data_IF_236760143911
#
_entry.id   IF_236760143911
#
_cell.length_a   1.000
_cell.length_b   1.000
_cell.length_c   1.000
_cell.angle_alpha   90.00
_cell.angle_beta   90.00
_cell.angle_gamma   90.00
#
_symmetry.space_group_name_H-M   'P 1'
#
loop_
_entity.id
_entity.type
_entity.pdbx_description
1 polymer ?
#
# COMPACT_ATOMS: atom_id res chain seq x y z
N UNK A 1 -15.54 -15.47 -11.91
CA UNK A 1 -14.33 -15.44 -12.52
C UNK A 1 -13.08 -14.22 -11.85
N UNK A 2 -13.32 -13.27 -11.77
CA UNK A 2 -12.50 -12.08 -11.16
C UNK A 2 -12.22 -12.45 -9.60
N UNK A 3 -13.44 -12.64 -8.75
CA UNK A 3 -13.71 -13.38 -7.91
C UNK A 3 -12.41 -14.68 -7.18
N UNK A 4 -12.79 -15.80 -8.04
CA UNK A 4 -12.22 -16.51 -7.76
C UNK A 4 -10.70 -16.41 -7.81
N UNK A 5 -10.08 -15.37 -8.81
CA UNK A 5 -8.71 -15.33 -9.21
C UNK A 5 -8.37 -14.10 -7.55
N UNK A 6 -9.18 -13.37 -7.44
CA UNK A 6 -8.97 -12.54 -6.00
C UNK A 6 -8.66 -13.80 -5.16
N UNK A 7 -9.67 -14.92 -4.86
CA UNK A 7 -9.78 -15.64 -3.76
C UNK A 7 -7.89 -16.98 -3.74
N UNK A 8 -8.09 -16.69 -4.52
CA UNK A 8 -6.59 -18.06 -4.70
C UNK A 8 -5.80 -17.00 -4.95
N UNK A 9 -5.72 -15.65 -5.05
CA UNK A 9 -4.15 -15.04 -4.74
C UNK A 9 -4.05 -14.60 -3.50
N UNK A 10 -5.45 -14.60 -2.84
CA UNK A 10 -5.05 -14.51 -0.89
C UNK A 10 -5.17 -15.92 -0.50
N UNK A 11 -5.31 -16.63 -0.77
CA UNK A 11 -5.41 -18.28 -0.14
C UNK A 11 -3.38 -18.55 -0.29
N UNK A 12 -3.22 -18.13 -1.48
CA UNK A 12 -2.18 -18.65 -1.84
C UNK A 12 -1.09 -17.49 -1.13
N UNK A 13 -0.78 -16.19 -1.13
CA UNK A 13 0.03 -15.45 -0.57
C UNK A 13 -0.27 -15.42 0.96
N UNK A 14 -1.37 -15.74 1.45
CA UNK A 14 -1.69 -16.44 3.30
C UNK A 14 -1.11 -17.32 3.80
N UNK A 15 -0.81 -18.32 2.71
CA UNK A 15 -0.30 -19.31 2.92
C UNK A 15 1.20 -19.34 2.54
N UNK A 16 1.74 -18.55 1.84
CA UNK A 16 3.24 -17.85 1.62
C UNK A 16 3.65 -17.58 2.86
N UNK A 17 3.00 -15.89 3.07
CA UNK A 17 2.64 -16.01 4.05
C UNK A 17 3.60 -15.63 5.85
N UNK A 18 2.82 -17.50 5.99
CA UNK A 18 3.41 -18.30 7.09
C UNK A 18 5.01 -18.94 7.15
N UNK A 19 5.19 -19.25 6.11
CA UNK A 19 6.71 -19.83 5.43
C UNK A 19 7.47 -19.02 5.12
N UNK A 20 7.34 -17.37 4.86
CA UNK A 20 8.11 -16.35 4.08
C UNK A 20 7.15 -14.72 4.93
N UNK A 21 7.17 -14.44 5.51
CA UNK A 21 6.52 -13.57 6.27
C UNK A 21 6.77 -12.34 4.92
N UNK A 22 7.80 -11.61 4.57
CA UNK A 22 8.27 -10.61 3.57
C UNK A 22 6.87 -10.59 2.49
N UNK A 23 6.45 -11.48 2.35
CA UNK A 23 5.34 -11.65 1.13
C UNK A 23 4.02 -11.57 1.84
N UNK A 24 3.91 -12.04 2.40
CA UNK A 24 2.74 -11.30 3.35
C UNK A 24 2.42 -9.90 3.43
N UNK A 25 3.95 -9.14 3.67
CA UNK A 25 3.58 -7.87 3.59
C UNK A 25 3.54 -7.12 2.07
N UNK A 26 3.94 -7.63 1.41
CA UNK A 26 3.67 -7.35 0.17
C UNK A 26 2.34 -7.42 -0.38
N UNK A 27 1.95 -8.36 0.05
CA UNK A 27 0.40 -8.86 -0.43
C UNK A 27 -0.29 -7.60 0.20
N UNK A 28 0.10 -7.53 1.79
CA UNK A 28 -0.48 -6.74 2.70
C UNK A 28 -0.91 -5.17 1.98
N UNK A 29 0.11 -5.00 1.17
CA UNK A 29 0.10 -3.68 0.71
C UNK A 29 -0.48 -3.55 -0.52
N UNK A 30 -0.12 -4.32 -1.40
CA UNK A 30 -1.39 -4.42 -2.49
C UNK A 30 -2.95 -4.27 -2.21
N UNK A 31 -3.12 -4.98 -1.24
CA UNK A 31 -4.57 -5.03 -1.21
C UNK A 31 -4.94 -3.72 -0.23
N UNK A 32 -4.35 -3.47 0.83
CA UNK A 32 -4.66 -2.13 1.59
C UNK A 32 -4.49 -1.19 0.74
N UNK A 33 -3.49 -0.97 -0.47
CA UNK A 33 -3.49 0.31 -1.50
C UNK A 33 -4.36 0.46 -2.84
N UNK A 34 -4.13 -0.57 -3.41
CA UNK A 34 -4.66 -0.98 -4.72
C UNK A 34 -6.66 -1.75 -4.13
N UNK A 35 -6.88 -1.87 -3.24
CA UNK A 35 -8.29 -2.30 -2.75
C UNK A 35 -8.51 -3.23 -4.12
N UNK A 36 -8.07 -4.30 -4.49
CA UNK A 36 -8.71 -5.05 -5.56
C UNK A 36 -9.91 -5.96 -4.88
N UNK A 37 -10.20 -5.86 -4.02
CA UNK A 37 -11.19 -7.08 -3.27
C UNK A 37 -12.34 -6.31 -3.59
N UNK A 38 -12.25 -4.52 -3.47
CA UNK A 38 -13.27 -4.11 -3.89
C UNK A 38 -14.03 -3.87 -5.32
N UNK A 39 -12.88 -4.19 -6.10
CA UNK A 39 -13.45 -4.50 -7.57
C UNK A 39 -13.87 -5.81 -8.00
N UNK A 40 -14.54 -6.32 -6.67
CA UNK A 40 -15.25 -7.82 -7.09
C UNK A 40 -16.55 -7.62 -6.37
N UNK A 41 -17.43 -8.51 -6.49
CA UNK A 41 -19.14 -8.25 -6.06
C UNK A 41 -19.00 -8.91 -4.71
N UNK A 42 -18.35 -10.13 -4.23
CA UNK A 42 -18.51 -10.79 -3.46
C UNK A 42 -17.42 -10.81 -2.34
N UNK A 43 -16.36 -10.31 -2.54
CA UNK A 43 -15.73 -10.13 -1.55
C UNK A 43 -15.86 -8.52 -1.14
N UNK A 44 -15.96 -7.56 -1.57
CA UNK A 44 -16.10 -6.08 -1.50
C UNK A 44 -16.29 -5.65 0.39
N UNK A 45 -16.83 -6.63 1.30
CA UNK A 45 -17.29 -6.31 2.45
C UNK A 45 -16.41 -7.21 3.33
N UNK A 46 -15.07 -7.85 2.86
CA UNK A 46 -14.63 -9.17 3.82
C UNK A 46 -13.01 -8.49 4.25
N UNK A 47 -12.84 -8.54 5.52
CA UNK A 47 -11.83 -7.87 6.02
C UNK A 47 -9.85 -8.51 5.22
N UNK A 48 -10.03 -8.44 4.19
CA UNK A 48 -8.89 -9.34 3.41
C UNK A 48 -7.79 -8.81 3.75
N UNK A 49 -7.60 -7.19 3.85
CA UNK A 49 -6.40 -7.00 4.44
C UNK A 49 -5.99 -7.61 5.98
N UNK A 50 -7.13 -7.72 6.66
CA UNK A 50 -6.42 -8.09 7.88
C UNK A 50 -6.25 -9.91 8.26
N UNK A 51 -6.85 -10.40 7.22
CA UNK A 51 -6.56 -11.90 6.83
C UNK A 51 -5.13 -12.01 6.77
N UNK A 52 -4.75 -11.31 5.58
CA UNK A 52 -3.47 -11.30 5.54
C UNK A 52 -2.37 -11.26 6.15
N UNK A 53 -2.69 -9.50 6.73
CA UNK A 53 -1.66 -9.57 7.99
C UNK A 53 -2.10 -10.26 9.28
N UNK A 54 -2.79 -10.94 9.73
CA UNK A 54 -2.72 -12.14 10.71
C UNK A 54 -2.16 -13.23 10.25
N UNK A 55 -1.62 -13.76 8.61
CA UNK A 55 -1.15 -14.75 8.69
C UNK A 55 0.52 -14.52 8.35
N UNK A 56 0.53 -13.28 8.16
CA UNK A 56 1.86 -12.46 8.11
C UNK A 56 2.74 -12.70 9.51
N UNK A 57 1.55 -12.10 10.71
CA UNK A 57 2.03 -12.16 12.41
C UNK A 57 2.52 -13.67 12.65
N UNK A 58 1.51 -14.83 12.20
CA UNK A 58 1.75 -16.37 12.88
C UNK A 58 2.96 -16.61 12.27
N UNK A 59 2.96 -16.04 10.43
CA UNK A 59 4.50 -16.58 9.64
C UNK A 59 5.33 -15.80 10.53
N UNK A 60 5.70 -15.20 10.99
CA UNK A 60 6.62 -14.43 11.85
C UNK A 60 7.01 -15.15 12.87
N UNK A 61 6.12 -15.81 13.74
CA UNK A 61 6.24 -16.59 14.92
C UNK A 61 7.21 -18.44 14.73
N UNK A 62 6.00 -18.77 13.33
CA UNK A 62 6.11 -19.98 13.26
C UNK A 62 7.34 -20.05 12.29
N UNK A 63 8.10 -19.16 11.46
CA UNK A 63 9.27 -18.84 10.37
C UNK A 63 10.07 -19.10 11.46
N UNK A 64 10.64 -18.39 12.41
CA UNK A 64 11.36 -18.36 13.05
C UNK A 64 12.54 -17.11 12.70
N UNK A 65 11.44 -15.91 11.83
CA UNK A 65 12.54 -14.98 11.57
C UNK A 65 12.52 -14.34 13.32
N UNK A 66 12.09 -14.53 14.40
CA UNK A 66 12.26 -13.77 15.06
C UNK A 66 13.58 -14.44 16.11
N UNK A 67 14.35 -15.19 15.43
CA UNK A 67 15.31 -15.55 15.90
C UNK A 67 16.86 -14.50 15.28
N UNK A 68 16.69 -13.73 14.54
CA UNK A 68 17.36 -12.77 13.58
C UNK A 68 17.72 -11.55 14.53
N UNK A 69 18.98 -11.20 14.65
CA UNK A 69 19.23 -9.86 15.45
C UNK A 69 18.57 -8.98 14.42
N UNK A 70 17.35 -8.37 15.20
CA UNK A 70 16.65 -7.19 14.22
C UNK A 70 17.42 -5.96 15.30
N UNK A 71 18.36 -5.09 15.06
CA UNK A 71 18.35 -4.08 15.90
C UNK A 71 17.85 -3.30 15.58
N UNK A 72 17.00 -2.59 16.53
CA UNK A 72 15.64 -1.46 16.77
C UNK A 72 16.55 -0.13 16.65
N UNK A 73 15.57 0.54 14.70
CA UNK A 73 16.44 1.41 14.44
C UNK A 73 15.54 3.10 14.76
N UNK A 74 16.62 3.82 14.68
CA UNK A 74 16.18 5.13 15.27
C UNK A 74 14.99 5.86 14.63
N UNK A 75 14.70 4.96 13.22
CA UNK A 75 13.27 5.27 12.71
C UNK A 75 11.96 4.80 13.40
N UNK A 76 12.52 3.79 13.98
CA UNK A 76 11.41 2.49 14.55
C UNK A 76 11.10 3.05 15.95
N UNK A 77 11.67 3.86 16.42
CA UNK A 77 11.89 4.18 18.17
C UNK A 77 10.80 5.64 17.53
N UNK A 78 11.69 6.57 16.51
CA UNK A 78 10.69 7.79 16.39
C UNK A 78 8.89 7.40 16.22
N UNK A 79 8.83 6.21 15.62
CA UNK A 79 7.06 5.93 14.68
C UNK A 79 6.56 5.50 15.75
N UNK A 80 7.36 4.80 17.07
CA UNK A 80 6.81 4.15 17.77
C UNK A 80 6.47 5.03 19.16
N UNK A 81 7.23 6.50 19.59
CA UNK A 81 7.20 7.42 20.20
C UNK A 81 5.88 8.54 19.48
N UNK A 82 5.84 8.39 17.93
CA UNK A 82 4.67 9.23 17.47
C UNK A 82 3.39 8.38 17.55
N UNK A 83 3.37 7.39 17.66
CA UNK A 83 2.34 6.14 18.02
C UNK A 83 1.23 6.50 19.22
N UNK A 84 2.46 6.13 20.36
CA UNK A 84 2.26 6.80 21.89
C UNK A 84 2.00 8.42 21.87
N UNK A 85 2.00 9.23 21.34
CA UNK A 85 1.86 10.79 21.60
C UNK A 85 0.20 10.31 20.71
N UNK A 86 -0.12 9.94 19.65
CA UNK A 86 -1.31 9.94 19.05
C UNK A 86 -2.92 9.00 20.03
N UNK A 87 -1.71 7.87 20.91
CA UNK A 87 -2.59 7.51 21.88
C UNK A 87 -2.70 8.55 22.81
N UNK A 88 -1.84 9.25 23.20
CA UNK A 88 -2.31 10.24 24.47
C UNK A 88 -3.09 11.27 23.91
N UNK A 89 -2.92 11.86 22.57
CA UNK A 89 -3.71 12.93 22.27
C UNK A 89 -5.24 12.66 21.98
N UNK A 90 -5.62 11.41 21.83
CA UNK A 90 -6.68 10.84 21.41
C UNK A 90 -7.93 10.64 22.83
N UNK A 91 -6.75 10.97 24.17
CA UNK A 91 -7.84 10.74 25.10
C UNK A 91 -8.20 12.46 25.53
N UNK A 92 -7.62 13.42 24.57
CA UNK A 92 -7.68 14.60 24.68
C UNK A 92 -8.85 15.08 23.77
N UNK A 93 -9.17 14.60 22.94
CA UNK A 93 -10.01 14.50 21.57
C UNK A 93 -11.42 14.87 21.94
N UNK A 94 -11.63 16.17 20.97
CA UNK A 94 -12.81 16.92 21.42
C UNK A 94 -14.04 16.10 20.45
N UNK A 95 -13.98 15.78 19.56
CA UNK A 95 -14.58 14.30 18.78
C UNK A 95 -14.47 13.11 18.92
N UNK A 96 -15.23 12.34 19.67
CA UNK A 96 -14.83 11.05 20.37
C UNK A 96 -14.96 9.78 19.72
N UNK A 97 -16.26 10.02 18.56
CA UNK A 97 -16.52 9.36 17.63
C UNK A 97 -15.87 8.73 16.45
N UNK A 98 -15.44 10.05 15.57
CA UNK A 98 -14.66 10.29 14.32
C UNK A 98 -12.99 10.18 14.97
N UNK A 99 -12.47 10.15 16.38
CA UNK A 99 -11.20 9.73 16.83
C UNK A 99 -11.02 8.67 17.21
N UNK A 100 -11.74 7.73 17.28
CA UNK A 100 -11.84 6.24 17.67
C UNK A 100 -11.17 5.92 16.58
N UNK A 101 -12.19 5.66 15.39
CA UNK A 101 -11.93 5.97 13.88
C UNK A 101 -10.57 5.60 13.28
N UNK A 102 -10.32 6.88 13.32
CA UNK A 102 -8.97 7.78 12.87
C UNK A 102 -7.51 6.76 13.48
N UNK A 103 -8.06 7.02 14.73
CA UNK A 103 -7.06 6.11 15.67
C UNK A 103 -6.34 4.79 15.37
N UNK A 104 -7.58 3.85 15.53
CA UNK A 104 -7.87 2.26 14.82
C UNK A 104 -7.09 2.49 13.36
N UNK A 105 -7.35 3.26 12.89
CA UNK A 105 -6.78 3.79 10.85
C UNK A 105 -5.53 3.32 11.15
N UNK A 106 -4.96 4.61 12.05
CA UNK A 106 -3.80 5.44 11.90
C UNK A 106 -2.77 3.97 12.63
N UNK A 107 -3.09 3.24 13.76
CA UNK A 107 -2.48 2.40 14.63
C UNK A 107 -2.26 1.10 13.83
N UNK A 108 -3.11 0.58 13.02
CA UNK A 108 -2.78 -0.31 12.37
C UNK A 108 -2.17 -0.77 11.29
N UNK A 109 -2.12 0.63 10.62
CA UNK A 109 -1.15 1.16 9.32
C UNK A 109 0.90 0.99 9.88
N UNK A 110 0.75 2.27 11.15
CA UNK A 110 1.79 2.32 11.69
C UNK A 110 2.19 0.60 12.36
N UNK A 111 1.55 0.34 12.77
CA UNK A 111 2.18 -1.09 13.29
C UNK A 111 2.48 -2.42 11.89
N UNK A 112 1.89 -2.13 11.08
CA UNK A 112 2.10 -2.73 9.83
C UNK A 112 3.64 -2.47 8.93
N UNK A 113 3.84 -1.17 8.86
CA UNK A 113 4.96 -0.40 8.86
C UNK A 113 5.96 -1.04 9.82
N UNK A 114 5.98 -1.29 11.09
CA UNK A 114 7.09 -1.40 11.69
C UNK A 114 7.10 -3.27 11.51
N UNK A 115 6.33 -3.85 11.81
CA UNK A 115 6.30 -5.30 10.98
C UNK A 115 7.11 -5.11 9.48
N UNK A 116 6.18 -4.77 8.36
CA UNK A 116 7.19 -4.49 7.15
C UNK A 116 9.16 -4.05 7.76
N UNK A 117 9.56 -3.01 8.72
CA UNK A 117 10.79 -2.61 8.95
C UNK A 117 11.70 -3.68 9.50
N UNK A 118 10.46 -4.75 10.24
CA UNK A 118 10.97 -5.98 10.89
C UNK A 118 11.51 -7.33 9.82
N UNK A 119 10.42 -7.17 8.73
CA UNK A 119 10.50 -8.50 8.09
C UNK A 119 11.59 -8.17 6.66
N UNK A 120 11.64 -7.03 6.49
CA UNK A 120 12.33 -6.36 5.54
C UNK A 120 14.19 -6.51 5.18
N UNK A 121 14.70 -7.45 5.19
CA UNK A 121 16.36 -6.77 5.01
C UNK A 121 17.51 -6.56 4.14
N UNK A 122 16.39 -7.07 3.18
CA UNK A 122 17.31 -7.28 1.56
C UNK A 122 16.85 -6.53 0.15
N UNK A 123 17.87 -6.39 -0.64
CA UNK A 123 17.61 -5.11 -1.60
C UNK A 123 16.55 -5.92 -2.21
N UNK A 124 16.35 -7.38 -2.76
CA UNK A 124 15.02 -7.71 -3.17
C UNK A 124 14.17 -7.08 -2.27
N UNK A 125 13.42 -7.38 -1.56
CA UNK A 125 12.59 -7.26 -0.23
C UNK A 125 11.94 -5.63 -0.74
N UNK A 126 12.86 -4.85 -0.57
CA UNK A 126 12.79 -3.17 -0.91
C UNK A 126 12.30 -3.23 -2.77
N UNK A 127 13.04 -3.40 -3.84
CA UNK A 127 13.01 -3.43 -4.44
C UNK A 127 11.64 -3.91 -5.07
N UNK A 128 11.02 -5.11 -4.52
CA UNK A 128 9.57 -5.57 -4.54
C UNK A 128 8.79 -5.01 -3.60
N UNK A 129 8.50 -4.56 -2.38
CA UNK A 129 8.19 -3.53 -2.27
C UNK A 129 8.20 -2.08 -3.10
N UNK A 130 8.66 -1.66 -4.01
CA UNK A 130 8.78 -0.54 -4.44
C UNK A 130 7.69 -1.13 -5.61
N UNK A 131 7.70 -2.10 -5.93
CA UNK A 131 6.94 -2.46 -7.43
C UNK A 131 5.75 -2.78 -6.95
N UNK A 132 5.27 -3.62 -6.07
CA UNK A 132 3.85 -3.31 -5.51
C UNK A 132 3.26 -2.01 -5.24
N UNK A 133 4.15 -1.20 -4.52
CA UNK A 133 3.71 0.40 -4.36
C UNK A 133 3.31 1.06 -6.47
N UNK A 134 3.96 0.64 -6.89
CA UNK A 134 3.90 0.95 -8.31
C UNK A 134 3.07 0.72 -8.81
N UNK A 135 2.79 -0.62 -9.28
CA UNK A 135 1.23 -1.31 -9.40
C UNK A 135 0.12 -0.95 -8.99
N UNK A 136 0.53 -0.92 -7.62
CA UNK A 136 -0.89 -0.46 -7.22
C UNK A 136 -1.24 0.64 -7.21
N UNK A 137 -0.56 1.97 -7.09
CA UNK A 137 -0.84 2.97 -7.41
C UNK A 137 -0.93 4.11 -9.12
N UNK A 138 0.28 3.21 -9.57
CA UNK A 138 0.30 3.39 -10.81
C UNK A 138 -1.06 2.73 -11.99
N UNK A 139 -1.40 1.76 -11.14
CA UNK A 139 -2.59 1.05 -12.24
C UNK A 139 -4.07 3.03 -11.99
N UNK A 140 -4.01 3.41 -10.61
CA UNK A 140 -4.93 4.46 -10.98
C UNK A 140 -4.45 5.80 -11.68
N UNK A 141 -3.32 6.25 -11.81
CA UNK A 141 -2.24 6.88 -12.57
C UNK A 141 -2.74 6.66 -13.91
N UNK A 142 -2.30 5.73 -14.24
CA UNK A 142 -2.53 5.75 -16.02
C UNK A 142 -4.30 5.11 -16.28
N UNK A 143 -4.80 5.06 -15.54
CA UNK A 143 -6.63 5.23 -16.21
C UNK A 143 -6.87 6.54 -15.92
N UNK A 144 -6.53 7.25 -14.60
CA UNK A 144 -6.94 8.64 -14.34
C UNK A 144 -6.09 9.49 -15.29
N UNK A 145 -5.06 9.36 -16.30
CA UNK A 145 -4.09 10.29 -17.08
C UNK A 145 -4.83 9.90 -18.32
N UNK A 146 -5.08 8.66 -18.28
CA UNK A 146 -5.72 8.87 -20.10
C UNK A 146 -6.79 9.37 -20.24
N UNK A 147 -7.88 9.22 -18.77
CA UNK A 147 -8.87 9.98 -18.41
C UNK A 147 -9.22 11.73 -18.29
N UNK A 148 -8.16 11.84 -17.80
CA UNK A 148 -7.93 13.59 -17.84
C UNK A 148 -7.72 14.05 -19.09
N UNK A 149 -6.57 13.24 -20.15
CA UNK A 149 -6.38 13.57 -21.45
C UNK A 149 -7.28 13.69 -22.61
N UNK A 150 -8.19 12.54 -22.15
CA UNK A 150 -9.47 12.45 -23.09
C UNK A 150 -10.81 13.50 -23.13
N UNK A 151 -10.90 14.04 -21.44
CA UNK A 151 -11.66 14.66 -21.12
C UNK A 151 -11.12 16.29 -21.00
N UNK A 152 -10.16 16.90 -21.47
CA UNK A 152 -9.34 18.26 -21.52
C UNK A 152 -9.24 18.74 -20.07
N UNK A 153 -9.67 18.19 -18.93
CA UNK A 153 -9.69 17.96 -17.38
C UNK A 153 -10.92 18.04 -17.19
N UNK A 154 -12.04 18.45 -17.51
CA UNK A 154 -13.10 18.55 -17.47
C UNK A 154 -14.17 18.04 -16.26
N UNK A 155 -13.15 16.94 -15.63
CA UNK A 155 -13.63 16.06 -14.56
C UNK A 155 -12.93 15.66 -13.85
N UNK A 156 -12.89 15.64 -12.25
CA UNK A 156 -12.17 14.90 -11.25
C UNK A 156 -11.89 13.70 -11.55
N UNK A 157 -10.58 13.64 -10.77
CA UNK A 157 -10.29 11.82 -10.95
C UNK A 157 -10.25 12.06 -9.72
N UNK A 158 -11.09 11.10 -9.04
CA UNK A 158 -11.37 10.29 -7.86
C UNK A 158 -10.21 8.85 -7.66
N UNK A 159 -10.26 8.95 -6.26
CA UNK A 159 -9.82 7.14 -5.89
C UNK A 159 -10.87 5.74 -6.10
N UNK A 160 -10.43 4.96 -5.43
CA UNK A 160 -11.26 3.91 -5.63
C UNK A 160 -12.36 3.94 -3.76
N UNK A 161 -13.59 3.76 -4.57
CA UNK A 161 -14.32 4.12 -3.24
C UNK A 161 -13.92 3.20 -2.15
N UNK A 162 -14.26 4.22 -0.68
CA UNK A 162 -14.44 3.64 0.45
C UNK A 162 -12.69 2.91 0.99
N UNK A 163 -11.45 3.38 -0.15
CA UNK A 163 -10.07 3.02 0.29
C UNK A 163 -9.35 4.04 1.11
N UNK A 164 -8.11 4.04 1.69
CA UNK A 164 -7.49 5.17 2.14
C UNK A 164 -7.27 6.31 0.93
N UNK A 165 -7.34 6.28 0.03
CA UNK A 165 -6.91 6.94 -1.19
C UNK A 165 -8.12 7.63 -2.12
N UNK A 166 -9.28 7.25 -1.64
CA UNK A 166 -10.61 7.38 -2.22
C UNK A 166 -11.05 9.16 -2.59
N UNK A 167 -10.06 9.81 -1.56
CA UNK A 167 -10.22 11.59 -2.01
C UNK A 167 -9.32 11.90 -2.59
N UNK A 168 -9.34 13.09 -3.52
CA UNK A 168 -9.23 13.82 -4.92
C UNK A 168 -7.48 14.30 -4.42
N UNK A 169 -7.53 14.98 -3.12
CA UNK A 169 -6.08 14.92 -2.45
C UNK A 169 -5.12 13.67 -2.14
N UNK A 170 -5.94 12.80 -1.38
CA UNK A 170 -5.06 11.79 -1.12
C UNK A 170 -4.60 10.76 -2.38
N UNK A 171 -5.56 10.74 -3.48
CA UNK A 171 -4.84 10.11 -4.97
C UNK A 171 -3.65 10.97 -5.36
N UNK A 172 -3.75 12.23 -5.58
CA UNK A 172 -3.19 13.11 -6.06
C UNK A 172 -1.83 12.92 -5.71
N UNK A 173 -2.39 12.88 -4.10
CA UNK A 173 -0.44 12.64 -3.19
C UNK A 173 0.01 11.39 -4.01
N UNK A 174 -0.80 10.66 -3.77
CA UNK A 174 -0.07 8.88 -3.77
C UNK A 174 0.38 9.17 -4.82
N UNK A 175 -0.03 9.80 -5.84
CA UNK A 175 0.41 9.49 -7.62
C UNK A 175 1.65 10.72 -7.55
N UNK A 176 1.97 11.81 -7.23
CA UNK A 176 2.70 12.43 -6.89
C UNK A 176 4.43 11.80 -6.63
N UNK A 177 3.74 10.81 -5.36
CA UNK A 177 4.71 10.23 -4.31
C UNK A 177 5.28 8.66 -5.03
N UNK A 178 4.66 8.31 -5.98
CA UNK A 178 4.92 7.39 -6.78
C UNK A 178 5.89 7.64 -7.74
N UNK A 179 5.49 8.85 -8.39
CA UNK A 179 6.91 8.84 -9.44
C UNK A 179 8.24 9.14 -8.82
N UNK A 180 8.99 9.40 -8.15
CA UNK A 180 10.43 8.76 -7.77
C UNK A 180 10.54 7.06 -7.47
N UNK A 181 8.91 6.64 -7.16
CA UNK A 181 9.63 5.18 -7.39
C UNK A 181 10.01 4.44 -8.49
N UNK A 182 8.90 5.28 -9.62
CA UNK A 182 8.69 4.10 -10.64
C UNK A 182 10.12 4.69 -11.14
N UNK A 183 10.84 6.20 -10.99
CA UNK A 183 12.08 5.92 -11.93
C UNK A 183 13.36 5.57 -10.79
N UNK A 184 12.76 5.25 -9.48
CA UNK A 184 13.89 4.45 -8.96
C UNK A 184 13.96 2.91 -9.40
N UNK A 185 12.80 2.34 -9.76
CA UNK A 185 12.61 1.44 -10.36
C UNK A 185 13.42 1.18 -11.90
N UNK A 186 12.98 2.10 -12.73
CA UNK A 186 13.49 2.19 -14.04
C UNK A 186 14.78 1.82 -14.03
N UNK A 187 16.05 2.77 -12.72
CA UNK A 187 17.26 2.79 -12.73
C UNK A 187 17.20 1.74 -12.94
N UNK A 188 17.11 0.73 -11.86
CA UNK A 188 17.54 -0.54 -11.48
C UNK A 188 16.85 -1.94 -12.52
N UNK A 189 16.03 -1.67 -13.56
CA UNK A 189 15.83 -2.00 -14.91
C UNK A 189 16.69 -2.24 -15.85
N UNK A 190 17.28 -3.24 -16.32
CA UNK A 190 18.17 -3.36 -17.08
C UNK A 190 17.34 -3.51 -18.51
N UNK A 191 15.35 -3.93 -18.65
CA UNK A 191 14.60 -4.26 -19.39
C UNK A 191 14.25 -2.59 -20.27
N UNK A 192 14.98 -2.18 -21.53
CA UNK A 192 14.23 -0.80 -22.12
C UNK A 192 12.38 -0.43 -22.00
N UNK A 193 11.90 -2.10 -22.10
CA UNK A 193 10.59 -1.59 -22.66
C UNK A 193 9.96 -1.89 -20.80
N UNK A 194 10.47 -2.03 -20.18
CA UNK A 194 10.03 -1.82 -18.66
C UNK A 194 10.33 -0.30 -17.97
N UNK A 195 11.40 -0.14 -19.09
CA UNK A 195 11.96 1.30 -19.16
C UNK A 195 10.83 2.49 -19.48
N UNK A 196 10.64 2.06 -20.75
CA UNK A 196 9.72 3.16 -21.29
C UNK A 196 8.17 2.60 -20.83
N UNK A 197 7.86 1.42 -20.16
CA UNK A 197 6.46 1.65 -19.46
C UNK A 197 6.06 2.60 -18.17
N UNK A 198 7.52 2.81 -17.65
CA UNK A 198 7.45 3.05 -16.40
C UNK A 198 7.74 4.89 -16.50
N UNK A 199 8.19 5.12 -17.89
CA UNK A 199 8.33 6.61 -18.12
C UNK A 199 6.77 7.05 -18.82
N UNK A 200 6.07 6.64 -19.37
CA UNK A 200 4.75 6.52 -19.76
C UNK A 200 3.89 6.92 -18.42
N UNK A 201 3.78 5.95 -17.74
CA UNK A 201 3.64 5.87 -15.87
C UNK A 201 3.61 6.91 -15.15
N UNK A 202 5.11 7.37 -15.41
CA UNK A 202 5.71 8.76 -14.73
C UNK A 202 4.42 9.75 -15.36
N UNK A 203 4.35 10.14 -16.24
CA UNK A 203 3.98 11.27 -17.22
C UNK A 203 2.53 10.88 -16.82
N UNK A 204 2.05 10.47 -16.86
CA UNK A 204 0.40 9.41 -16.87
C UNK A 204 -0.09 10.12 -15.59
N UNK A 205 0.86 9.70 -14.52
CA UNK A 205 0.97 9.73 -13.38
C UNK A 205 0.78 11.34 -12.82
N UNK A 206 1.43 12.32 -13.75
CA UNK A 206 1.65 13.32 -13.38
C UNK A 206 0.33 14.25 -13.83
N UNK A 207 -0.07 14.10 -15.01
CA UNK A 207 -1.55 14.02 -15.51
C UNK A 207 -2.44 14.21 -14.31
N UNK A 208 -2.50 13.01 -14.15
CA UNK A 208 -3.85 12.47 -13.35
C UNK A 208 -4.09 13.42 -11.80
N UNK A 209 -2.80 13.56 -11.19
CA UNK A 209 -2.65 14.27 -10.35
C UNK A 209 -2.71 15.50 -10.92
N UNK A 210 -2.88 16.34 -11.81
CA UNK A 210 -3.36 17.94 -12.13
C UNK A 210 -5.05 17.69 -12.23
N UNK A 211 -5.42 16.70 -13.37
CA UNK A 211 -6.81 16.74 -13.06
C UNK A 211 -7.79 15.99 -12.09
N UNK A 212 -6.86 16.03 -11.23
CA UNK A 212 -7.44 15.76 -9.48
C UNK A 212 -8.09 16.78 -8.86
N UNK A 213 -7.13 18.01 -9.14
CA UNK A 213 -7.79 19.74 -9.00
C UNK A 213 -9.00 19.71 -9.59
#
# INVERSE_FOLDING_TARGET
MRDALLIALLVYSSFRALREPWIGVIAWTIISIMSPHRLTWGLDELPVAAIVGGATLVGIVVSGERGRSHPWSREQTILSLMMLWFTLTSFAALNTDNNLEQWKKVMKIDFMILVALFVMHSKKHIIALAWALVISVGFYGFKGGIFTLMSAGAFHVWGPPGSYIEGNNEIALALIITIPLMRFLQLNSANRWIGLGLSAGMVLSAVAALGTQ
#
